data_IF_044332413892
#
_entry.id   IF_044332413892
#
_cell.length_a   1.000
_cell.length_b   1.000
_cell.length_c   1.000
_cell.angle_alpha   90.00
_cell.angle_beta   90.00
_cell.angle_gamma   90.00
#
_symmetry.space_group_name_H-M   'P 1'
#
loop_
_entity.id
_entity.type
_entity.pdbx_description
1 polymer ?
#
# COMPACT_ATOMS: atom_id res chain seq x y z
N UNK A 1 -23.89 13.96 -7.58
CA UNK A 1 -22.75 14.83 -7.78
C UNK A 1 -22.05 13.90 -7.87
N UNK A 2 -20.73 13.87 -8.78
CA UNK A 2 -19.78 13.52 -9.51
C UNK A 2 -18.77 13.01 -7.73
N UNK A 3 -19.06 11.48 -7.89
CA UNK A 3 -18.28 11.14 -6.48
C UNK A 3 -16.38 11.29 -6.65
N UNK A 4 -16.10 12.57 -5.90
CA UNK A 4 -14.33 12.62 -5.67
C UNK A 4 -14.07 11.98 -4.20
N UNK A 5 -14.14 10.72 -4.86
CA UNK A 5 -13.71 9.70 -4.47
C UNK A 5 -12.23 8.91 -5.15
N UNK A 6 -11.11 8.55 -4.47
CA UNK A 6 -10.00 8.35 -4.68
C UNK A 6 -9.49 8.47 -5.87
N UNK A 7 -9.08 10.03 -6.15
CA UNK A 7 -9.25 10.25 -7.15
C UNK A 7 -7.37 10.64 -7.34
N UNK A 8 -6.41 10.44 -6.27
CA UNK A 8 -5.35 9.93 -6.44
C UNK A 8 -4.73 8.89 -7.16
N UNK A 9 -6.04 8.11 -7.45
CA UNK A 9 -5.36 7.01 -8.19
C UNK A 9 -5.87 7.12 -9.70
N UNK A 10 -6.28 8.57 -10.20
CA UNK A 10 -7.48 8.85 -11.00
C UNK A 10 -6.23 9.80 -12.12
N UNK A 11 -7.93 10.65 -11.42
CA UNK A 11 -7.52 12.41 -12.16
C UNK A 11 -6.16 13.23 -11.78
N UNK A 12 -6.11 12.92 -10.35
CA UNK A 12 -4.88 13.38 -9.99
C UNK A 12 -3.86 12.66 -9.41
N UNK A 13 -4.22 11.46 -10.22
CA UNK A 13 -2.44 10.63 -10.54
C UNK A 13 -0.91 11.60 -10.59
N UNK A 14 -1.08 12.47 -11.46
CA UNK A 14 0.17 13.17 -11.66
C UNK A 14 0.87 13.90 -10.39
N UNK A 15 -0.23 13.93 -9.45
CA UNK A 15 0.43 14.52 -7.99
C UNK A 15 1.29 13.30 -7.28
N UNK A 16 0.95 11.92 -7.65
CA UNK A 16 1.77 10.86 -6.45
C UNK A 16 2.95 11.07 -6.99
N UNK A 17 3.40 11.55 -7.99
CA UNK A 17 5.12 11.21 -7.88
C UNK A 17 5.92 12.26 -6.88
N UNK A 18 5.27 13.34 -6.57
CA UNK A 18 5.04 14.29 -5.68
C UNK A 18 5.17 13.87 -4.01
N UNK A 19 3.91 13.01 -3.98
CA UNK A 19 3.62 12.40 -2.32
C UNK A 19 5.14 11.61 -1.78
N UNK A 20 5.48 12.12 -0.92
CA UNK A 20 6.96 10.77 -0.60
C UNK A 20 8.01 10.99 -1.12
N UNK A 21 8.78 10.54 -0.58
CA UNK A 21 10.16 10.48 -1.32
C UNK A 21 10.79 8.95 -1.44
N UNK A 22 10.58 8.57 -2.80
CA UNK A 22 11.33 7.41 -3.31
C UNK A 22 12.13 6.76 -2.63
N UNK A 23 13.50 7.36 -2.69
CA UNK A 23 14.72 7.03 -2.48
C UNK A 23 15.27 7.68 -0.95
N UNK A 24 14.14 8.22 -0.29
CA UNK A 24 14.08 8.53 1.36
C UNK A 24 13.23 7.12 2.14
N UNK A 25 12.36 7.79 2.00
CA UNK A 25 11.40 6.55 3.64
C UNK A 25 11.32 5.84 2.71
N UNK A 26 10.79 5.30 1.06
CA UNK A 26 10.26 4.16 0.74
C UNK A 26 11.86 3.19 0.46
N UNK A 27 12.62 3.91 0.35
CA UNK A 27 13.97 3.06 0.46
C UNK A 27 14.22 2.37 2.01
N UNK A 28 14.01 3.05 2.61
CA UNK A 28 13.65 2.47 4.17
C UNK A 28 13.13 1.73 4.83
N UNK A 29 11.85 1.88 4.40
CA UNK A 29 10.75 0.51 4.25
C UNK A 29 10.87 -0.61 3.49
N UNK A 30 11.52 -0.21 2.61
CA UNK A 30 11.95 -1.19 1.32
C UNK A 30 12.71 -2.47 2.14
N UNK A 31 14.22 -1.49 2.86
CA UNK A 31 14.83 -2.31 2.93
C UNK A 31 14.95 -3.24 4.26
N UNK A 32 13.93 -2.45 4.86
CA UNK A 32 13.17 -3.40 6.32
C UNK A 32 12.18 -4.20 5.74
N UNK A 33 11.57 -4.30 4.63
CA UNK A 33 10.77 -5.18 4.31
C UNK A 33 11.83 -6.45 3.89
N UNK A 34 12.33 -6.20 3.14
CA UNK A 34 13.73 -7.26 2.28
C UNK A 34 14.24 -8.06 3.51
N UNK A 35 14.70 -7.57 4.77
CA UNK A 35 14.92 -8.16 5.75
C UNK A 35 14.44 -9.01 6.48
N UNK A 36 12.60 -8.60 6.82
CA UNK A 36 11.70 -9.57 7.39
C UNK A 36 11.83 -10.42 6.28
N UNK A 37 11.64 -9.96 4.68
CA UNK A 37 11.20 -11.21 4.06
C UNK A 37 12.11 -12.61 3.89
N UNK A 38 13.99 -12.41 4.24
CA UNK A 38 15.33 -12.95 4.21
C UNK A 38 14.99 -13.60 5.67
N UNK A 39 14.30 -13.38 7.02
CA UNK A 39 14.62 -13.67 8.19
C UNK A 39 13.57 -14.81 8.46
N UNK A 40 12.22 -14.66 7.65
CA UNK A 40 11.18 -15.32 7.76
C UNK A 40 10.94 -16.71 6.86
N UNK A 41 11.81 -16.42 5.67
CA UNK A 41 11.82 -17.61 4.84
C UNK A 41 12.28 -18.47 4.56
N UNK A 42 12.07 -19.80 4.36
CA UNK A 42 12.80 -20.83 4.85
C UNK A 42 12.95 -21.78 2.79
N UNK A 43 13.19 -20.64 2.33
CA UNK A 43 13.25 -20.72 0.66
C UNK A 43 14.39 -19.49 0.20
N UNK A 44 14.71 -19.78 -0.59
CA UNK A 44 15.54 -18.92 -1.87
C UNK A 44 14.89 -17.73 -2.32
N UNK A 45 14.49 -16.46 -2.10
CA UNK A 45 13.61 -15.16 -2.51
C UNK A 45 14.54 -14.63 -3.78
N UNK A 46 14.02 -15.15 -5.13
CA UNK A 46 14.33 -14.39 -6.47
C UNK A 46 12.77 -13.50 -6.83
N UNK A 47 11.90 -13.93 -6.61
CA UNK A 47 10.78 -13.46 -7.21
C UNK A 47 9.68 -12.49 -6.08
N UNK A 48 8.75 -11.48 -6.18
CA UNK A 48 7.86 -10.95 -5.57
C UNK A 48 7.36 -10.57 -6.36
N UNK A 49 6.13 -10.33 -5.79
CA UNK A 49 4.53 -10.00 -6.21
C UNK A 49 3.87 -8.65 -5.40
N UNK A 50 3.92 -7.64 -5.81
CA UNK A 50 3.57 -6.55 -4.88
C UNK A 50 2.07 -5.82 -5.64
N UNK A 51 1.07 -6.46 -4.60
CA UNK A 51 -0.85 -6.19 -4.74
C UNK A 51 -0.60 -4.91 -3.89
N UNK A 52 -1.27 -4.21 -5.05
CA UNK A 52 -1.75 -2.89 -4.99
C UNK A 52 -0.24 -2.32 -5.41
N UNK A 53 0.68 -2.07 -6.22
CA UNK A 53 1.68 -2.10 -6.09
C UNK A 53 1.88 0.38 -7.01
N UNK A 54 0.71 0.52 -6.52
CA UNK A 54 0.99 2.12 -6.78
C UNK A 54 1.36 2.42 -8.24
N UNK A 55 2.13 3.65 -8.55
CA UNK A 55 2.65 4.40 -9.11
C UNK A 55 4.12 3.28 -8.96
N UNK A 56 4.61 2.18 -8.58
CA UNK A 56 5.67 1.76 -8.55
C UNK A 56 6.73 1.98 -7.28
N UNK A 57 7.02 3.00 -6.45
CA UNK A 57 7.80 3.44 -5.33
C UNK A 57 8.47 2.06 -4.39
N UNK A 58 7.55 0.69 -3.92
CA UNK A 58 8.04 -0.07 -3.81
C UNK A 58 8.69 -0.82 -4.34
N UNK A 59 8.77 -0.83 -5.68
CA UNK A 59 9.26 -1.79 -7.07
C UNK A 59 10.34 -1.13 -7.13
N UNK A 60 10.59 0.42 -7.45
CA UNK A 60 11.66 1.09 -7.30
C UNK A 60 13.03 0.71 -6.44
N UNK A 61 12.73 0.25 -4.96
CA UNK A 61 13.40 -0.39 -4.35
C UNK A 61 13.65 -1.61 -4.16
N UNK A 62 12.57 -2.74 -4.37
CA UNK A 62 12.74 -4.14 -3.95
C UNK A 62 13.46 -4.27 -5.26
N UNK A 63 12.82 -4.06 -6.58
CA UNK A 63 13.95 -4.55 -7.89
C UNK A 63 15.73 -4.23 -8.05
N UNK A 64 15.98 -4.30 -6.67
CA UNK A 64 17.50 -4.55 -5.81
C UNK A 64 17.30 -6.01 -5.74
N UNK A 65 16.28 -6.41 -5.12
CA UNK A 65 16.78 -7.96 -4.43
C UNK A 65 16.04 -8.70 -4.96
N UNK A 66 14.87 -8.43 -5.80
CA UNK A 66 13.80 -9.40 -6.45
C UNK A 66 13.44 -8.97 -7.75
N UNK A 67 13.11 -10.13 -8.28
CA UNK A 67 12.16 -9.65 -9.71
C UNK A 67 10.55 -9.47 -9.45
N UNK A 68 10.70 -8.56 -9.54
CA UNK A 68 9.06 -7.71 -9.43
C UNK A 68 7.77 -7.97 -10.23
N UNK A 69 6.76 -8.35 -9.70
CA UNK A 69 5.32 -8.03 -10.24
C UNK A 69 4.73 -7.07 -9.28
N UNK A 70 4.09 -5.99 -10.87
CA UNK A 70 3.15 -5.64 -9.45
C UNK A 70 1.59 -5.75 -10.69
N UNK A 71 0.71 -5.58 -8.72
CA UNK A 71 -0.58 -5.63 -9.48
C UNK A 71 -1.54 -4.48 -9.09
N UNK A 72 -2.11 -3.37 -9.71
CA UNK A 72 -3.24 -2.65 -9.57
C UNK A 72 -4.63 -2.47 -9.94
N UNK A 73 -5.46 -1.89 -9.53
CA UNK A 73 -6.62 -1.62 -10.14
C UNK A 73 -6.52 -0.18 -11.02
N UNK A 74 -5.51 0.36 -10.97
CA UNK A 74 -5.80 1.60 -11.45
C UNK A 74 -4.76 1.44 -12.88
N UNK A 75 -5.27 1.90 -13.94
CA UNK A 75 -4.49 2.34 -14.95
C UNK A 75 -3.32 3.50 -14.59
N UNK A 76 -3.55 4.56 -14.02
CA UNK A 76 -2.88 5.81 -14.53
C UNK A 76 -1.88 5.00 -13.11
N UNK A 77 -2.23 4.77 -12.21
CA UNK A 77 -0.62 4.37 -10.99
C UNK A 77 0.10 3.24 -12.11
N UNK A 78 -0.26 2.60 -12.88
CA UNK A 78 0.18 1.57 -13.58
C UNK A 78 1.66 2.28 -14.65
N UNK A 79 0.59 3.18 -15.38
CA UNK A 79 1.57 3.80 -15.99
C UNK A 79 2.80 4.51 -15.50
N UNK A 80 2.11 5.25 -14.26
CA UNK A 80 3.31 5.84 -13.49
C UNK A 80 4.39 4.88 -13.27
N UNK A 81 4.12 3.27 -12.20
CA UNK A 81 4.70 2.32 -12.29
C UNK A 81 6.10 1.76 -13.47
N UNK A 82 5.44 1.82 -14.70
CA UNK A 82 6.12 1.22 -15.72
C UNK A 82 7.35 2.29 -16.16
N UNK A 83 6.81 3.59 -16.26
CA UNK A 83 7.56 4.93 -16.02
C UNK A 83 8.77 4.62 -15.00
N UNK A 84 8.67 4.33 -13.87
CA UNK A 84 9.52 4.58 -12.87
C UNK A 84 10.30 3.39 -12.88
N UNK A 85 9.69 2.34 -13.24
CA UNK A 85 10.50 0.77 -13.34
C UNK A 85 10.03 -0.22 -14.71
N UNK A 86 10.77 0.35 -15.86
CA UNK A 86 10.86 0.14 -17.72
C UNK A 86 11.16 -1.95 -17.30
N UNK A 87 11.80 -2.17 -15.83
CA UNK A 87 12.32 -3.71 -16.42
C UNK A 87 11.39 -4.63 -15.23
N UNK A 88 10.56 -3.48 -14.70
CA UNK A 88 9.45 -4.34 -14.13
C UNK A 88 8.40 -4.86 -14.63
N UNK A 89 7.48 -5.99 -14.30
CA UNK A 89 6.09 -6.41 -15.13
C UNK A 89 5.42 -5.78 -14.43
N UNK A 90 3.90 -5.09 -14.88
CA UNK A 90 2.67 -4.48 -13.88
C UNK A 90 1.66 -4.85 -14.67
N UNK A 91 0.44 -5.49 -14.01
CA UNK A 91 -0.39 -5.53 -14.89
C UNK A 91 -2.07 -4.89 -13.83
N UNK A 92 -2.56 -4.56 -14.85
CA UNK A 92 -4.00 -4.35 -14.12
C UNK A 92 -5.32 -5.39 -13.98
N UNK A 93 -5.11 -4.96 -12.52
CA UNK A 93 -5.92 -6.62 -11.94
C UNK A 93 -6.40 -5.85 -10.52
N UNK A 94 -7.61 -6.72 -10.15
CA UNK A 94 -8.35 -6.68 -8.97
C UNK A 94 -7.36 -7.50 -7.68
N UNK A 95 -6.78 -7.02 -7.08
CA UNK A 95 -6.10 -8.09 -5.79
C UNK A 95 -7.13 -8.67 -5.33
N UNK A 96 -8.48 -8.81 -5.37
CA UNK A 96 -9.36 -9.99 -4.44
C UNK A 96 -9.83 -10.84 -5.61
N UNK A 97 -9.24 -10.63 -7.16
CA UNK A 97 -10.17 -11.79 -7.91
C UNK A 97 -9.12 -12.16 -8.73
N UNK A 98 -7.82 -11.52 -8.95
CA UNK A 98 -6.78 -11.81 -9.78
C UNK A 98 -6.52 -13.29 -9.77
N UNK A 99 -5.76 -14.14 -11.26
CA UNK A 99 -5.17 -15.22 -11.34
C UNK A 99 -4.04 -14.86 -11.90
N UNK A 100 -2.95 -15.41 -11.47
CA UNK A 100 -1.64 -15.82 -12.40
C UNK A 100 -1.55 -17.04 -12.50
N UNK A 101 -0.42 -17.29 -13.48
CA UNK A 101 -0.03 -18.86 -13.71
C UNK A 101 1.21 -19.12 -13.17
N UNK A 102 1.78 -18.42 -12.41
CA UNK A 102 2.84 -18.20 -11.51
C UNK A 102 2.75 -18.38 -10.07
N UNK A 103 3.83 -18.69 -9.25
CA UNK A 103 4.14 -18.55 -7.74
C UNK A 103 5.06 -17.73 -7.75
N UNK A 104 5.06 -16.70 -6.92
CA UNK A 104 6.01 -15.79 -5.99
C UNK A 104 6.69 -16.68 -4.81
N UNK A 105 7.99 -16.00 -4.37
CA UNK A 105 8.55 -16.47 -3.50
C UNK A 105 8.05 -15.61 -2.30
N UNK A 106 8.17 -13.92 -2.71
CA UNK A 106 7.37 -13.29 -1.57
C UNK A 106 6.41 -12.67 -2.70
N UNK A 107 5.34 -12.27 -1.08
CA UNK A 107 4.47 -10.88 -1.40
C UNK A 107 4.26 -9.99 -0.67
N UNK A 108 4.11 -9.04 -1.41
CA UNK A 108 3.71 -7.47 -0.42
C UNK A 108 2.73 -6.87 -0.41
N UNK A 109 2.07 -6.46 0.44
CA UNK A 109 0.70 -5.59 0.36
C UNK A 109 1.01 -4.64 1.21
N UNK A 110 1.36 -3.38 1.02
CA UNK A 110 1.42 -2.23 1.63
C UNK A 110 -0.11 -1.63 1.63
N UNK A 111 -0.12 -0.61 2.78
CA UNK A 111 -1.32 0.56 2.48
C UNK A 111 -2.66 -0.15 1.77
N UNK A 112 -2.38 -0.52 0.01
CA UNK A 112 -3.27 -0.83 -0.76
C UNK A 112 -4.30 -1.54 0.73
N UNK A 113 -4.03 -2.28 1.33
CA UNK A 113 -5.10 -3.23 1.92
C UNK A 113 -6.27 -2.76 2.66
N UNK A 114 -6.01 -1.27 3.13
CA UNK A 114 -6.64 -0.63 3.10
C UNK A 114 -7.87 -0.28 3.13
N UNK A 115 -7.56 -0.51 1.50
CA UNK A 115 -8.91 -0.46 0.77
C UNK A 115 -9.91 -1.43 0.58
N UNK A 116 -10.01 -2.43 1.41
CA UNK A 116 -10.24 -3.54 1.96
C UNK A 116 -11.07 -3.18 2.88
N UNK A 117 -12.38 -2.79 2.63
CA UNK A 117 -13.49 -2.17 3.72
C UNK A 117 -14.62 -3.52 4.37
N UNK A 118 -14.43 -4.74 3.92
CA UNK A 118 -15.75 -5.70 4.03
C UNK A 118 -14.40 -6.59 4.82
N UNK A 119 -14.79 -7.82 5.60
CA UNK A 119 -13.90 -9.23 6.40
C UNK A 119 -13.63 -9.39 4.92
N UNK A 120 -15.23 -10.06 4.38
CA UNK A 120 -14.41 -10.85 2.99
C UNK A 120 -13.80 -10.34 2.24
N UNK A 121 -13.94 -8.91 2.12
CA UNK A 121 -12.78 -8.54 0.76
C UNK A 121 -10.74 -8.77 1.19
N UNK A 122 -11.41 -8.11 2.55
CA UNK A 122 -10.10 -8.75 3.24
C UNK A 122 -9.31 -10.26 3.21
N UNK A 123 -10.41 -10.94 3.13
CA UNK A 123 -10.22 -12.69 3.28
C UNK A 123 -9.56 -13.24 2.12
N UNK A 124 -10.64 -12.36 0.72
CA UNK A 124 -10.28 -12.60 -0.73
C UNK A 124 -8.97 -12.04 -0.96
N UNK A 125 -8.49 -10.76 -0.43
CA UNK A 125 -6.89 -10.55 -0.92
C UNK A 125 -6.18 -11.71 -0.69
N UNK A 126 -5.90 -11.90 1.45
CA UNK A 126 -5.23 -12.82 1.62
C UNK A 126 -5.44 -14.55 0.80
N UNK A 127 -6.42 -15.02 0.96
CA UNK A 127 -6.50 -16.27 0.08
C UNK A 127 -5.75 -16.12 -1.28
N UNK A 128 -5.68 -14.90 -2.12
CA UNK A 128 -4.86 -14.49 -3.60
C UNK A 128 -3.62 -14.29 -3.26
N UNK A 129 -3.30 -13.94 -2.01
CA UNK A 129 -1.78 -14.20 -1.98
C UNK A 129 -0.92 -15.38 -1.70
N UNK A 130 -2.49 -16.17 -0.58
CA UNK A 130 -1.81 -17.20 -0.34
C UNK A 130 -1.76 -18.27 -1.36
N UNK A 131 -2.89 -18.36 -2.76
CA UNK A 131 -2.72 -19.05 -3.41
C UNK A 131 -1.52 -18.80 -4.75
N UNK A 132 -0.62 -17.34 -4.24
CA UNK A 132 0.03 -17.14 -5.71
C UNK A 132 1.66 -17.05 -4.68
N UNK A 133 1.72 -17.08 -3.52
CA UNK A 133 2.70 -17.66 -2.40
C UNK A 133 3.33 -18.95 -2.95
N UNK A 134 4.93 -19.31 -3.28
CA UNK A 134 5.19 -20.74 -3.42
C UNK A 134 5.12 -21.30 -1.87
N UNK A 135 5.43 -22.76 -1.48
CA UNK A 135 5.77 -23.36 -0.43
C UNK A 135 7.05 -22.28 0.55
N UNK A 136 7.08 -22.53 1.76
CA UNK A 136 7.76 -22.06 2.51
C UNK A 136 8.21 -20.52 1.80
N UNK A 137 7.69 -19.85 0.83
CA UNK A 137 7.44 -18.25 0.38
C UNK A 137 7.17 -17.52 1.68
N UNK A 138 6.86 -16.17 1.67
CA UNK A 138 6.36 -15.02 3.03
C UNK A 138 5.72 -14.15 2.20
N UNK A 139 4.45 -13.77 2.60
CA UNK A 139 3.60 -12.29 2.45
C UNK A 139 3.94 -11.65 3.65
N UNK A 140 4.21 -10.20 3.41
CA UNK A 140 4.70 -8.96 4.17
C UNK A 140 3.03 -8.37 3.92
N UNK A 141 2.31 -8.30 5.08
CA UNK A 141 0.73 -7.31 4.82
C UNK A 141 1.18 -5.81 6.03
N UNK A 142 1.00 -5.06 5.61
CA UNK A 142 1.22 -3.86 6.32
C UNK A 142 0.14 -2.96 6.36
N UNK A 143 -1.05 -3.23 7.18
CA UNK A 143 -1.87 -2.74 7.67
C UNK A 143 -1.55 -0.87 7.92
N UNK A 144 -2.13 0.51 6.69
CA UNK A 144 -2.10 2.03 7.69
C UNK A 144 -2.66 2.19 9.37
N UNK A 145 -3.64 1.51 9.09
CA UNK A 145 -4.74 1.91 10.13
C UNK A 145 -5.49 0.53 10.44
N UNK A 146 -5.39 0.84 11.94
CA UNK A 146 -6.34 -1.06 12.62
C UNK A 146 -6.99 0.12 14.04
N UNK A 147 -7.89 -0.52 14.58
CA UNK A 147 -8.68 -0.51 15.77
C UNK A 147 -8.29 0.37 16.62
N UNK A 148 -6.89 -0.70 17.05
CA UNK A 148 -6.53 -0.93 18.18
C UNK A 148 -5.12 0.96 18.28
N UNK A 149 -4.47 1.35 16.68
CA UNK A 149 -4.00 2.72 16.26
C UNK A 149 -4.88 4.11 16.50
N UNK A 150 -5.78 3.34 15.23
CA UNK A 150 -6.64 4.67 14.88
C UNK A 150 -6.85 6.08 15.77
N UNK A 151 -6.71 7.23 15.48
CA UNK A 151 -7.11 8.27 16.21
C UNK A 151 -8.15 9.01 15.23
N UNK A 152 -9.34 8.96 16.04
CA UNK A 152 -10.43 10.30 15.79
C UNK A 152 -9.67 11.31 15.75
N UNK A 153 -10.45 11.87 14.37
CA UNK A 153 -9.92 12.98 13.98
C UNK A 153 -9.03 13.69 13.73
N UNK A 154 -7.61 12.62 13.46
CA UNK A 154 -6.15 13.29 13.12
C UNK A 154 -5.93 13.95 12.10
N UNK A 155 -5.32 14.95 12.32
CA UNK A 155 -4.78 15.43 10.84
C UNK A 155 -3.33 15.23 10.70
N UNK A 156 -3.27 15.32 9.44
CA UNK A 156 -1.73 15.21 8.98
C UNK A 156 -1.54 16.60 8.09
N UNK A 157 -0.52 16.86 7.80
CA UNK A 157 0.37 17.72 6.80
C UNK A 157 1.56 18.00 6.09
N UNK A 158 1.59 17.32 4.91
CA UNK A 158 3.15 17.01 4.36
C UNK A 158 2.97 18.22 3.24
N UNK A 159 3.96 18.01 2.79
CA UNK A 159 4.43 18.84 1.59
C UNK A 159 5.43 18.11 0.22
N UNK A 160 4.99 18.30 -0.65
CA UNK A 160 5.76 18.01 -1.98
C UNK A 160 7.20 18.07 -1.69
N UNK A 161 7.83 16.96 -1.35
CA UNK A 161 9.63 17.06 -1.70
C UNK A 161 10.54 16.31 -2.61
N UNK A 162 9.48 15.65 -3.31
CA UNK A 162 10.30 14.61 -4.41
C UNK A 162 10.86 15.71 -4.93
N UNK A 163 12.08 15.15 -5.97
CA UNK A 163 13.07 15.25 -6.82
C UNK A 163 12.45 15.55 -8.26
N UNK A 164 11.18 15.20 -8.31
CA UNK A 164 10.45 14.95 -9.70
C UNK A 164 9.68 16.43 -9.55
N UNK A 165 9.72 17.34 -8.23
CA UNK A 165 8.49 17.88 -8.63
C UNK A 165 9.21 19.04 -9.88
N UNK A 166 7.98 19.92 -10.55
CA UNK A 166 8.27 20.76 -10.85
C UNK A 166 8.64 22.46 -10.53
N UNK A 167 9.58 22.85 -11.02
CA UNK A 167 9.84 24.13 -10.34
C UNK A 167 9.15 24.87 -9.86
N UNK A 168 7.59 24.95 -10.93
CA UNK A 168 6.66 26.06 -11.04
C UNK A 168 5.21 25.42 -10.39
N UNK A 169 5.56 23.96 -9.05
CA UNK A 169 4.45 23.83 -8.75
C UNK A 169 4.63 23.06 -6.84
N UNK A 170 3.72 23.71 -6.46
CA UNK A 170 3.61 23.17 -4.83
C UNK A 170 2.49 22.97 -4.44
N UNK A 171 2.86 21.76 -3.98
CA UNK A 171 1.58 20.92 -3.43
C UNK A 171 2.17 20.78 -1.64
N UNK A 172 0.82 21.43 -1.01
CA UNK A 172 0.84 21.09 0.37
C UNK A 172 -0.59 20.12 -0.04
N UNK A 173 -0.29 18.58 1.13
CA UNK A 173 -1.38 17.37 1.74
C UNK A 173 -2.11 17.78 2.58
N UNK A 174 -3.28 17.88 2.66
CA UNK A 174 -3.89 17.82 4.27
C UNK A 174 -4.66 16.82 4.03
N UNK A 175 -4.58 15.62 4.92
CA UNK A 175 -5.12 14.14 5.42
C UNK A 175 -6.18 14.38 6.90
N UNK A 176 -7.06 14.52 6.76
CA UNK A 176 -7.96 14.35 8.03
C UNK A 176 -8.98 12.89 8.19
N UNK A 177 -8.48 12.28 9.03
CA UNK A 177 -8.82 10.73 9.21
C UNK A 177 -10.20 10.83 10.46
N UNK A 178 -11.44 10.70 9.71
CA UNK A 178 -12.33 10.27 10.75
C UNK A 178 -13.07 9.48 10.84
N UNK A 179 -13.76 8.79 11.74
CA UNK A 179 -14.79 7.63 11.82
C UNK A 179 -16.10 7.92 11.95
N UNK A 180 -16.82 8.09 11.02
CA UNK A 180 -18.13 8.52 11.84
C UNK A 180 -19.01 7.60 12.18
N UNK A 181 -19.36 6.27 12.05
CA UNK A 181 -20.05 5.60 12.89
C UNK A 181 -18.99 4.50 13.09
N UNK A 182 -18.64 4.31 14.58
CA UNK A 182 -17.37 3.36 15.39
C UNK A 182 -18.27 1.63 15.44
N UNK A 183 -19.17 1.26 14.40
CA UNK A 183 -19.93 0.40 15.02
C UNK A 183 -19.83 -0.30 13.24
N UNK A 184 -19.04 0.27 12.54
CA UNK A 184 -18.75 -0.48 11.51
C UNK A 184 -17.13 -0.68 11.50
N UNK A 185 -17.12 -0.85 10.22
CA UNK A 185 -15.38 -1.46 10.21
C UNK A 185 -14.43 -0.76 8.95
N UNK A 186 -15.14 0.95 9.10
CA UNK A 186 -14.69 1.42 7.94
C UNK A 186 -14.29 3.21 8.79
N UNK A 187 -13.55 3.66 7.82
CA UNK A 187 -13.66 4.92 8.05
C UNK A 187 -12.70 6.11 7.18
N UNK A 188 -13.35 7.71 6.61
CA UNK A 188 -13.07 8.27 5.62
C UNK A 188 -11.70 9.19 6.08
N UNK A 189 -10.74 8.84 5.18
CA UNK A 189 -10.02 9.80 5.10
C UNK A 189 -10.04 11.22 4.01
N UNK A 190 -10.23 12.03 4.30
CA UNK A 190 -10.33 13.38 3.46
C UNK A 190 -8.89 13.97 3.45
N UNK A 191 -8.49 13.90 1.84
CA UNK A 191 -7.89 14.23 1.69
C UNK A 191 -7.95 15.93 0.90
N UNK A 192 -7.11 17.12 1.33
CA UNK A 192 -7.26 18.30 0.52
C UNK A 192 -5.88 18.56 0.43
N UNK A 193 -5.98 19.32 -1.05
CA UNK A 193 -4.51 19.23 -2.21
C UNK A 193 -4.78 20.77 -2.02
N UNK A 194 -3.57 21.31 -1.87
CA UNK A 194 -3.17 22.45 -1.89
C UNK A 194 -2.59 23.07 -2.93
N UNK A 195 -2.98 22.97 -4.35
CA UNK A 195 -1.83 23.26 -5.35
C UNK A 195 -1.68 24.77 -5.85
N UNK A 196 -0.57 25.01 -5.89
CA UNK A 196 0.00 26.24 -6.50
C UNK A 196 0.70 25.99 -7.84
N UNK A 197 0.21 26.10 -9.09
CA UNK A 197 0.90 26.14 -10.26
C UNK A 197 0.88 27.78 -10.52
N UNK A 198 2.69 27.97 -11.04
CA UNK A 198 3.25 29.54 -10.99
C UNK A 198 2.76 30.84 -10.06
N UNK A 199 2.42 30.24 -9.12
CA UNK A 199 1.64 31.11 -7.85
C UNK A 199 0.20 31.20 -7.93
N UNK A 200 -0.71 30.56 -8.49
CA UNK A 200 -1.78 30.64 -8.54
C UNK A 200 -2.45 29.36 -7.70
N UNK A 201 -3.18 29.71 -6.94
CA UNK A 201 -3.85 28.46 -5.93
C UNK A 201 -4.74 27.97 -6.46
N UNK A 202 -5.01 26.57 -6.57
CA UNK A 202 -6.26 25.27 -6.95
C UNK A 202 -5.85 24.72 -5.40
N UNK A 203 -7.76 24.51 -5.50
CA UNK A 203 -7.39 23.29 -4.44
C UNK A 203 -9.03 22.23 -4.71
N UNK A 204 -8.04 21.40 -4.59
CA UNK A 204 -8.72 19.64 -5.19
C UNK A 204 -9.24 18.93 -3.59
N UNK A 205 -9.52 18.26 -3.67
CA UNK A 205 -10.04 17.23 -2.59
C UNK A 205 -10.65 15.71 -3.04
N UNK A 206 -10.41 15.11 -2.27
CA UNK A 206 -10.26 13.38 -2.50
C UNK A 206 -10.56 13.00 -1.54
N UNK A 207 -11.52 12.06 -1.21
CA UNK A 207 -12.24 11.34 -0.10
C UNK A 207 -12.06 9.43 -0.79
N UNK A 208 -11.26 9.09 0.44
CA UNK A 208 -10.87 7.28 0.33
C UNK A 208 -12.23 6.55 1.59
N UNK A 209 -12.83 6.13 1.29
CA UNK A 209 -12.76 5.17 2.58
C UNK A 209 -12.18 3.74 2.71
N UNK A 210 -12.13 3.42 4.16
CA UNK A 210 -11.22 2.97 4.06
C UNK A 210 -11.03 2.11 5.39
N UNK A 211 -10.85 0.68 5.83
CA UNK A 211 -11.46 -0.63 6.27
C UNK A 211 -10.50 -0.31 7.57
N UNK A 212 -11.08 -0.46 8.57
CA UNK A 212 -10.93 -0.31 9.94
C UNK A 212 -11.37 -1.43 10.82
N UNK A 213 -9.88 -2.49 10.92
CA UNK A 213 -10.07 -3.80 11.27
C UNK A 213 -9.43 -4.10 12.45
N UNK A 214 -9.99 -4.50 13.69
CA UNK A 214 -9.02 -4.96 14.80
C UNK A 214 -7.98 -5.40 14.61
N UNK A 215 -7.06 -5.41 14.90
CA UNK A 215 -5.89 -6.35 14.75
C UNK A 215 -6.30 -8.41 14.99
N UNK A 216 -6.90 -8.49 16.15
CA UNK A 216 -7.53 -10.03 16.32
C UNK A 216 -8.41 -10.39 14.97
N UNK A 217 -8.64 -9.58 14.43
CA UNK A 217 -9.63 -9.71 12.96
C UNK A 217 -8.81 -10.11 12.13
N UNK A 218 -7.60 -9.88 12.19
CA UNK A 218 -6.13 -9.82 11.16
C UNK A 218 -5.84 -10.72 11.15
N UNK A 219 -5.31 -11.21 12.43
CA UNK A 219 -4.64 -12.56 13.10
C UNK A 219 -6.13 -13.62 12.36
N UNK A 220 -7.01 -13.72 12.80
CA UNK A 220 -7.99 -14.41 12.45
C UNK A 220 -8.19 -14.94 11.07
N UNK A 221 -8.19 -13.48 10.15
CA UNK A 221 -8.04 -14.24 8.59
C UNK A 221 -6.90 -14.93 8.30
N UNK A 222 -5.77 -14.25 8.75
CA UNK A 222 -4.82 -15.11 8.32
C UNK A 222 -4.79 -16.07 8.29
N UNK A 223 -4.45 -16.83 9.84
CA UNK A 223 -4.79 -17.98 10.29
C UNK A 223 -5.99 -19.15 9.28
N UNK A 224 -7.21 -18.42 9.36
CA UNK A 224 -7.74 -18.89 8.70
C UNK A 224 -7.71 -19.57 6.93
N UNK A 225 -7.01 -18.80 6.38
CA UNK A 225 -6.35 -18.54 4.72
C UNK A 225 -5.27 -19.73 5.14
N UNK A 226 -4.46 -19.75 5.94
CA UNK A 226 -3.32 -21.53 6.74
C UNK A 226 -2.38 -20.80 6.61
N UNK A 227 -1.99 -18.99 7.22
CA UNK A 227 -0.67 -18.98 7.00
C UNK A 227 -0.01 -19.24 8.78
N UNK A 228 1.69 -19.42 9.17
CA UNK A 228 1.86 -19.49 9.69
C UNK A 228 2.19 -17.76 10.01
N UNK A 229 1.79 -16.63 11.19
CA UNK A 229 1.92 -15.51 11.60
C UNK A 229 3.11 -15.32 12.35
N UNK A 230 3.79 -14.15 12.18
CA UNK A 230 4.34 -13.41 12.92
C UNK A 230 4.09 -11.91 13.15
N UNK A 231 3.83 -11.38 13.97
CA UNK A 231 4.05 -9.77 14.29
C UNK A 231 5.06 -9.03 14.47
N UNK A 232 5.76 -8.33 13.85
CA UNK A 232 6.47 -7.02 13.80
C UNK A 232 5.90 -5.81 13.80
N UNK A 233 6.97 -5.09 13.68
CA UNK A 233 6.81 -3.18 14.11
C UNK A 233 7.64 -2.55 13.35
N UNK A 234 6.99 -1.70 13.07
CA UNK A 234 7.95 -0.59 11.60
C UNK A 234 7.60 0.68 12.34
N UNK A 235 8.95 1.35 12.88
CA UNK A 235 8.41 3.09 13.30
C UNK A 235 9.12 3.58 12.19
N UNK A 236 8.12 4.86 12.00
CA UNK A 236 8.34 5.97 10.69
C UNK A 236 7.99 7.39 11.94
N UNK A 237 8.88 8.23 11.95
CA UNK A 237 9.02 8.94 12.19
C UNK A 237 8.21 8.97 14.33
N UNK A 238 6.88 9.07 14.37
CA UNK A 238 6.29 9.03 15.72
C UNK A 238 5.25 8.02 16.04
N UNK A 239 5.15 7.06 14.29
CA UNK A 239 4.08 6.43 14.26
C UNK A 239 4.62 5.05 14.33
N UNK A 240 4.09 4.18 14.59
CA UNK A 240 4.52 2.74 14.43
C UNK A 240 3.19 1.73 14.18
N UNK A 241 3.66 1.15 12.93
CA UNK A 241 2.94 0.06 12.16
C UNK A 241 3.15 -1.35 12.83
N UNK A 242 2.13 -2.10 12.96
CA UNK A 242 2.30 -3.61 13.11
C UNK A 242 2.36 -4.28 11.57
N UNK A 243 2.95 -4.66 11.50
CA UNK A 243 3.48 -5.68 10.28
C UNK A 243 3.02 -7.26 10.30
N UNK A 244 1.78 -7.29 9.41
CA UNK A 244 1.96 -9.38 9.50
C UNK A 244 3.18 -10.19 8.36
N UNK A 245 3.81 -10.71 8.85
CA UNK A 245 5.03 -11.34 8.04
C UNK A 245 4.12 -12.85 8.58
N UNK A 246 3.95 -13.40 7.49
CA UNK A 246 3.08 -14.85 7.05
C UNK A 246 3.37 -15.13 6.31
N UNK A 247 4.05 -16.34 6.76
CA UNK A 247 4.98 -18.05 5.84
C UNK A 247 3.94 -19.05 5.71
N UNK A 248 3.66 -19.15 4.41
CA UNK A 248 2.86 -20.44 3.59
C UNK A 248 3.70 -22.00 4.15
N UNK A 249 3.32 -22.37 5.14
CA UNK A 249 3.99 -23.82 4.91
C UNK A 249 4.13 -24.57 4.23
N UNK A 250 4.87 -25.33 3.67
CA UNK A 250 5.56 -26.33 2.76
C UNK A 250 4.19 -27.84 2.97
#
# INVERSE_FOLDING_TARGET
MSEKTNRLYSDLAWLWPMWGNTKGEYAVFCEHITQLIKKYSKRDIHSLLNMGCGGGKNAFNLKKHFAITGIDISPAMLDLAEKLNPECTFLKMDMRYFSLKSEFDAVLIDDAVSHMITESDLYAVFNKAYEHLAPDGVMVVVPDSTKETFKQNATHVSYAESDSKPKNIDVVYIENNYDPDPKDDTFEAMIIYLIRENGELRIEQDLHILGLFSLELWEKLLYKVGFEIFKEKYVEEQNEYTLFVCLKPA
#
